data_IF_659046471961
#
_entry.id   IF_659046471961
#
_cell.length_a   1.000
_cell.length_b   1.000
_cell.length_c   1.000
_cell.angle_alpha   90.00
_cell.angle_beta   90.00
_cell.angle_gamma   90.00
#
_symmetry.space_group_name_H-M   'P 1'
#
loop_
_entity.id
_entity.type
_entity.pdbx_description
1 polymer ?
#
# COMPACT_ATOMS: atom_id res chain seq x y z
N UNK A 1 11.58 12.38 26.92
CA UNK A 1 9.99 11.01 26.72
C UNK A 1 10.85 10.56 28.08
N UNK A 2 9.51 10.16 28.92
CA UNK A 2 9.68 9.13 30.02
C UNK A 2 10.15 7.44 28.96
N UNK A 3 11.20 6.91 30.08
CA UNK A 3 12.09 5.32 29.52
C UNK A 3 11.06 4.70 30.03
N UNK A 4 10.20 4.34 30.78
CA UNK A 4 9.35 3.78 31.54
C UNK A 4 7.87 3.41 30.97
N UNK A 5 7.75 4.93 30.58
CA UNK A 5 6.31 4.95 29.82
C UNK A 5 5.96 4.56 28.38
N UNK A 6 7.64 4.84 27.60
CA UNK A 6 7.78 4.29 26.42
C UNK A 6 7.69 2.56 26.23
N UNK A 7 8.23 2.15 27.25
CA UNK A 7 8.91 0.19 27.40
C UNK A 7 7.04 0.12 27.27
N UNK A 8 6.00 0.96 28.13
CA UNK A 8 5.12 0.04 28.48
C UNK A 8 4.16 0.03 26.90
N UNK A 9 4.42 1.90 26.12
CA UNK A 9 3.71 1.75 25.21
C UNK A 9 4.07 0.94 24.13
N UNK A 10 5.26 0.12 23.56
CA UNK A 10 5.88 -0.88 23.03
C UNK A 10 5.37 -1.95 23.26
N UNK A 11 5.45 -2.46 24.48
CA UNK A 11 4.62 -3.40 24.96
C UNK A 11 2.99 -3.62 24.67
N UNK A 12 2.54 -2.90 25.25
CA UNK A 12 1.19 -2.76 24.96
C UNK A 12 0.71 -2.96 23.54
N UNK A 13 1.57 -1.93 22.59
CA UNK A 13 1.44 -2.11 21.07
C UNK A 13 1.49 -3.63 20.83
N UNK A 14 2.79 -4.27 21.33
CA UNK A 14 3.22 -5.62 20.75
C UNK A 14 1.92 -6.82 21.11
N UNK A 15 1.78 -6.32 23.00
CA UNK A 15 0.25 -7.14 22.87
C UNK A 15 -0.73 -7.39 21.99
N UNK A 16 -1.30 -6.03 21.20
CA UNK A 16 -2.13 -6.34 20.00
C UNK A 16 -1.38 -6.92 18.60
N UNK A 17 -0.26 -7.01 18.78
CA UNK A 17 0.38 -8.06 17.26
C UNK A 17 0.35 -9.41 17.72
N UNK A 18 -0.68 -10.19 17.21
CA UNK A 18 -1.23 -11.75 17.20
C UNK A 18 0.02 -12.49 16.84
N UNK A 19 0.70 -12.19 15.84
CA UNK A 19 2.06 -13.02 15.37
C UNK A 19 2.92 -13.49 16.10
N UNK A 20 4.13 -14.01 15.54
CA UNK A 20 5.21 -14.38 16.48
C UNK A 20 6.02 -13.23 16.41
N UNK A 21 6.94 -12.77 17.92
CA UNK A 21 7.48 -11.55 17.55
C UNK A 21 8.74 -12.03 18.73
N UNK A 22 9.58 -11.11 18.60
CA UNK A 22 10.78 -11.03 19.87
C UNK A 22 11.14 -9.90 19.15
N UNK A 23 11.48 -9.13 20.62
CA UNK A 23 11.57 -7.93 20.88
C UNK A 23 13.26 -7.25 21.84
N UNK A 24 14.30 -6.45 21.47
CA UNK A 24 15.39 -6.54 22.33
C UNK A 24 15.18 -5.22 22.39
N UNK A 25 16.14 -4.54 23.38
CA UNK A 25 16.77 -3.13 23.98
C UNK A 25 18.07 -3.03 24.30
N UNK A 26 18.81 -1.98 23.50
CA UNK A 26 20.70 -2.19 24.28
C UNK A 26 20.33 -0.38 24.10
N UNK A 27 21.51 0.01 25.09
CA UNK A 27 21.81 1.48 24.92
C UNK A 27 23.21 1.34 24.41
N UNK A 28 23.06 1.96 23.50
CA UNK A 28 24.52 2.06 23.07
C UNK A 28 25.52 3.31 23.28
N UNK A 29 26.25 3.46 23.91
CA UNK A 29 27.29 4.58 24.56
C UNK A 29 27.98 5.16 23.25
N UNK A 30 27.14 5.54 22.95
CA UNK A 30 27.65 7.20 21.90
C UNK A 30 27.94 8.36 22.61
N UNK A 31 28.47 9.38 21.99
CA UNK A 31 28.32 11.00 22.43
C UNK A 31 27.09 11.36 22.56
N UNK A 32 25.79 10.99 21.98
CA UNK A 32 24.59 10.62 22.64
C UNK A 32 24.05 9.34 22.52
N UNK A 33 23.37 9.31 23.83
CA UNK A 33 22.60 8.26 24.30
C UNK A 33 21.61 7.73 23.34
N UNK A 34 21.84 6.75 22.84
CA UNK A 34 20.79 6.06 22.06
C UNK A 34 19.86 4.68 22.52
N UNK A 35 18.78 4.71 21.93
CA UNK A 35 18.35 2.96 22.60
C UNK A 35 17.56 2.39 21.44
N UNK A 36 18.29 1.32 21.13
CA UNK A 36 17.61 0.46 20.12
C UNK A 36 16.68 -0.67 20.39
N UNK A 37 15.69 -0.57 19.84
CA UNK A 37 14.63 -1.27 19.83
C UNK A 37 14.70 -2.33 18.84
N UNK A 38 14.93 -3.19 18.38
CA UNK A 38 15.15 -4.13 17.60
C UNK A 38 13.64 -5.16 17.98
N UNK A 39 13.07 -5.15 16.73
CA UNK A 39 11.91 -6.47 16.33
C UNK A 39 12.14 -7.22 15.62
N UNK A 40 11.74 -8.61 15.63
CA UNK A 40 11.95 -9.82 14.14
C UNK A 40 10.54 -10.23 14.54
N UNK A 41 10.29 -10.30 13.32
CA UNK A 41 8.77 -10.65 13.25
C UNK A 41 8.23 -11.56 11.56
N UNK A 42 7.80 -12.59 11.54
CA UNK A 42 7.23 -12.66 10.43
C UNK A 42 6.29 -12.68 9.44
N UNK A 43 5.77 -11.54 10.10
CA UNK A 43 4.94 -10.44 9.28
C UNK A 43 5.81 -9.06 9.93
N UNK A 44 6.38 -8.48 9.27
CA UNK A 44 7.39 -7.24 9.45
C UNK A 44 6.32 -6.26 9.23
N UNK A 45 5.32 -5.87 8.01
CA UNK A 45 4.49 -5.39 7.79
C UNK A 45 2.95 -5.00 8.67
N UNK A 46 2.39 -6.14 8.95
CA UNK A 46 2.09 -5.87 10.03
C UNK A 46 2.28 -5.20 11.39
N UNK A 47 3.52 -5.43 11.95
CA UNK A 47 4.11 -4.93 12.89
C UNK A 47 4.74 -3.85 12.80
N UNK A 48 4.98 -3.39 11.86
CA UNK A 48 5.42 -1.74 11.46
C UNK A 48 3.51 -1.10 11.49
N UNK A 49 2.62 -1.63 10.94
CA UNK A 49 1.52 -0.72 11.01
C UNK A 49 1.08 -0.94 12.40
N UNK A 50 1.43 -1.42 13.12
CA UNK A 50 1.00 -1.47 14.51
C UNK A 50 1.94 -0.32 15.24
N UNK A 51 3.18 -0.31 15.18
CA UNK A 51 4.09 0.48 15.39
C UNK A 51 3.57 1.85 14.94
N UNK A 52 3.36 2.31 13.59
CA UNK A 52 3.33 3.43 13.40
C UNK A 52 1.71 4.31 13.78
N UNK A 53 0.52 3.30 13.66
CA UNK A 53 -0.46 3.74 14.74
C UNK A 53 -0.53 4.03 16.21
N UNK A 54 0.08 3.26 16.86
CA UNK A 54 -0.02 2.93 18.09
C UNK A 54 1.48 3.74 19.36
N UNK A 55 2.32 3.79 18.21
CA UNK A 55 3.89 4.70 18.76
C UNK A 55 3.74 5.73 17.74
N UNK A 56 4.16 5.88 16.84
CA UNK A 56 4.55 7.40 15.80
C UNK A 56 3.36 8.27 15.97
N UNK A 57 1.80 7.64 15.57
CA UNK A 57 0.66 8.54 15.56
C UNK A 57 0.38 8.83 16.94
N UNK A 58 1.05 8.17 18.24
CA UNK A 58 0.55 8.48 19.61
C UNK A 58 0.74 9.81 19.76
N UNK A 59 -0.45 10.50 20.48
CA UNK A 59 -0.51 11.99 20.86
C UNK A 59 0.86 12.23 21.49
N UNK A 60 1.32 10.87 22.65
CA UNK A 60 1.97 11.56 23.67
C UNK A 60 3.28 11.46 23.31
N UNK A 61 3.43 10.67 22.35
CA UNK A 61 5.20 9.85 21.83
C UNK A 61 5.06 10.63 20.34
N UNK A 62 4.81 10.33 19.67
CA UNK A 62 4.67 10.42 18.35
C UNK A 62 5.33 11.37 17.26
N UNK A 63 5.10 12.69 18.12
CA UNK A 63 6.34 13.95 17.29
C UNK A 63 7.17 13.48 17.83
N UNK A 64 7.63 12.85 19.16
CA UNK A 64 9.07 12.79 20.03
C UNK A 64 9.83 11.76 18.90
N UNK A 65 9.13 10.31 18.77
CA UNK A 65 9.33 9.92 17.96
C UNK A 65 10.06 9.90 16.83
N UNK A 66 9.06 10.23 16.28
CA UNK A 66 9.13 10.63 14.81
C UNK A 66 10.48 12.13 14.22
N UNK A 67 10.41 12.87 15.53
CA UNK A 67 11.84 13.88 15.47
C UNK A 67 13.12 13.34 15.95
N UNK A 68 13.27 11.93 16.71
CA UNK A 68 14.42 11.37 16.79
C UNK A 68 14.74 9.83 16.58
N UNK A 69 14.06 9.46 16.17
CA UNK A 69 13.90 7.81 15.53
C UNK A 69 14.37 7.53 14.06
N UNK A 70 15.43 6.52 14.10
CA UNK A 70 15.70 6.22 12.85
C UNK A 70 15.12 4.95 13.14
N UNK A 71 14.44 4.05 12.02
CA UNK A 71 13.58 2.80 11.47
C UNK A 71 13.81 2.52 10.47
N UNK A 72 13.93 1.10 10.87
CA UNK A 72 14.83 0.28 9.57
C UNK A 72 14.69 -1.17 9.67
N UNK A 73 14.12 -1.78 8.41
CA UNK A 73 13.77 -3.62 8.41
C UNK A 73 14.77 -3.84 7.68
N UNK A 74 15.19 -4.92 8.67
CA UNK A 74 16.55 -5.71 7.84
C UNK A 74 16.37 -7.19 7.63
N UNK A 75 16.91 -7.48 6.50
CA UNK A 75 16.91 -8.54 6.15
C UNK A 75 17.56 -10.03 6.20
N UNK A 76 17.62 -10.92 5.69
CA UNK A 76 18.52 -11.85 7.30
C UNK A 76 20.21 -11.76 6.73
N UNK A 77 20.65 -11.03 5.86
CA UNK A 77 21.60 -11.09 5.47
C UNK A 77 22.21 -9.73 6.69
N UNK A 78 22.21 -8.99 7.94
CA UNK A 78 22.29 -7.68 8.38
C UNK A 78 22.03 -6.61 7.49
N UNK A 79 23.06 -5.94 8.18
CA UNK A 79 23.24 -4.09 7.91
C UNK A 79 23.35 -4.06 6.71
N UNK A 80 23.36 -5.15 5.20
CA UNK A 80 24.11 -4.87 4.27
C UNK A 80 22.40 -5.03 3.37
N UNK A 81 21.32 -5.25 4.02
CA UNK A 81 20.20 -5.52 3.55
C UNK A 81 18.81 -4.82 4.27
N UNK A 82 19.07 -3.85 4.52
CA UNK A 82 18.51 -2.81 5.23
C UNK A 82 17.34 -1.78 4.35
N UNK A 83 15.84 -1.82 4.85
CA UNK A 83 15.53 -0.68 4.05
C UNK A 83 15.04 0.38 4.74
N UNK A 84 15.15 1.16 5.00
CA UNK A 84 15.09 2.98 5.92
C UNK A 84 13.58 2.87 5.54
N UNK A 85 12.85 2.81 6.95
CA UNK A 85 11.27 3.07 6.54
C UNK A 85 11.03 4.08 6.97
N UNK A 86 11.77 5.01 8.30
CA UNK A 86 11.70 6.05 8.59
C UNK A 86 13.17 6.79 9.19
N UNK A 87 13.27 8.23 8.77
CA UNK A 87 14.52 8.93 9.92
C UNK A 87 13.76 10.55 9.96
N UNK A 88 14.36 10.63 11.17
CA UNK A 88 14.31 12.05 11.93
C UNK A 88 14.88 13.02 11.17
N UNK A 89 15.63 12.77 10.92
CA UNK A 89 16.50 13.88 9.26
C UNK A 89 15.48 13.96 7.63
N UNK A 90 14.65 15.20 7.67
CA UNK A 90 14.01 15.07 6.35
C UNK A 90 15.06 14.95 5.54
N UNK A 91 15.76 15.75 5.58
CA UNK A 91 16.96 15.69 3.97
C UNK A 91 18.12 14.37 3.65
N UNK A 92 17.52 13.24 4.75
CA UNK A 92 18.26 11.52 4.47
C UNK A 92 16.85 11.04 4.04
N UNK A 93 17.60 10.64 2.27
CA UNK A 93 16.94 10.08 1.54
C UNK A 93 16.98 8.39 2.13
N UNK A 94 15.62 8.10 2.25
CA UNK A 94 15.11 6.67 2.43
C UNK A 94 15.99 5.46 1.53
N UNK A 95 16.42 4.17 2.12
CA UNK A 95 17.33 3.56 1.21
C UNK A 95 16.72 2.02 1.23
N UNK A 96 16.56 1.75 -0.19
CA UNK A 96 16.04 0.13 -0.33
C UNK A 96 17.41 -0.95 0.10
N UNK A 97 16.72 -2.28 0.47
CA UNK A 97 17.51 -2.91 0.46
C UNK A 97 18.95 -3.33 -0.09
N UNK A 98 19.27 -2.76 -1.52
CA UNK A 98 20.21 -2.33 -2.38
C UNK A 98 20.94 -1.12 -1.87
N UNK A 99 20.95 -0.55 -0.89
CA UNK A 99 21.87 1.18 -0.86
C UNK A 99 21.08 1.87 -1.78
N UNK A 100 20.12 1.83 -2.55
CA UNK A 100 19.73 2.77 -3.53
C UNK A 100 18.98 3.37 -2.74
N UNK A 101 19.06 5.03 -2.84
CA UNK A 101 18.43 5.98 -2.56
C UNK A 101 17.28 6.08 -3.41
N UNK A 102 16.19 5.56 -2.35
CA UNK A 102 14.19 5.75 -2.91
C UNK A 102 14.48 7.61 -2.69
N UNK A 103 13.50 8.27 -3.93
CA UNK A 103 13.14 9.45 -3.48
C UNK A 103 11.90 8.76 -2.90
N UNK A 104 11.10 10.14 -2.10
CA UNK A 104 10.01 9.90 -1.50
C UNK A 104 8.71 9.61 -1.87
N UNK A 105 8.84 8.64 -2.53
CA UNK A 105 7.60 7.83 -3.22
C UNK A 105 6.25 7.53 -2.18
N UNK A 106 5.33 8.47 -2.42
CA UNK A 106 3.92 8.38 -1.29
C UNK A 106 3.53 7.01 -2.12
N UNK A 107 3.69 6.14 -1.44
CA UNK A 107 3.31 4.49 -1.86
C UNK A 107 2.13 4.18 -1.58
N UNK A 108 0.71 3.83 -2.49
CA UNK A 108 -0.31 3.02 -2.03
C UNK A 108 -0.18 1.77 -2.02
N UNK A 109 -1.07 1.20 -1.07
CA UNK A 109 -0.76 -0.20 -1.10
C UNK A 109 -2.39 -1.10 -0.89
N UNK A 110 -2.15 -2.08 -1.31
CA UNK A 110 -2.93 -2.79 -1.28
C UNK A 110 -2.74 -4.06 -0.35
N UNK A 111 -4.53 -3.97 0.75
CA UNK A 111 -4.01 -4.69 2.37
C UNK A 111 -4.38 -6.31 2.00
N UNK A 112 -5.12 -6.78 0.95
CA UNK A 112 -5.91 -7.86 0.44
C UNK A 112 -6.12 -8.18 -0.75
N UNK A 113 -4.57 -7.72 -1.65
CA UNK A 113 -5.11 -8.19 -3.26
C UNK A 113 -5.77 -9.71 -3.23
N UNK A 114 -6.95 -9.39 -4.44
CA UNK A 114 -7.85 -10.21 -5.05
C UNK A 114 -6.93 -11.38 -5.14
N UNK A 115 -5.43 -11.70 -6.17
CA UNK A 115 -4.83 -12.77 -6.26
C UNK A 115 -3.76 -12.87 -5.47
N UNK A 116 -3.72 -12.02 -4.52
CA UNK A 116 -2.37 -12.24 -3.25
C UNK A 116 -2.07 -13.83 -2.98
N UNK A 117 -2.93 -15.17 -3.23
CA UNK A 117 -1.84 -16.52 -3.44
C UNK A 117 -1.31 -16.53 -4.77
N UNK A 118 -1.59 -15.49 -5.85
CA UNK A 118 -0.87 -15.86 -6.99
C UNK A 118 0.38 -15.05 -7.25
N UNK A 119 0.64 -13.43 -6.41
CA UNK A 119 1.57 -12.77 -6.40
C UNK A 119 2.63 -13.44 -5.70
N UNK A 120 4.01 -13.15 -6.14
CA UNK A 120 5.23 -13.04 -5.44
C UNK A 120 5.97 -12.04 -5.88
N UNK A 121 5.62 -10.72 -6.57
CA UNK A 121 6.45 -9.45 -6.57
C UNK A 121 5.32 -8.61 -6.12
N UNK A 122 5.90 -7.63 -6.04
CA UNK A 122 5.45 -5.65 -6.39
C UNK A 122 6.28 -5.26 -7.25
N UNK A 123 5.59 -4.19 -7.60
CA UNK A 123 5.63 -3.60 -9.24
C UNK A 123 5.17 -2.13 -8.64
N UNK A 124 5.75 -1.18 -9.24
CA UNK A 124 5.84 0.58 -9.69
C UNK A 124 4.74 0.72 -10.55
N UNK A 125 3.28 1.38 -10.35
CA UNK A 125 2.59 1.82 -11.05
C UNK A 125 2.65 3.95 -11.61
N UNK A 126 2.56 4.11 -11.99
CA UNK A 126 2.41 6.06 -12.16
C UNK A 126 1.07 6.06 -11.60
N UNK A 127 0.37 7.07 -10.44
CA UNK A 127 -0.54 7.33 -10.45
C UNK A 127 -0.91 8.48 -11.53
N UNK A 128 0.24 9.22 -11.63
CA UNK A 128 -0.11 11.06 -12.52
C UNK A 128 0.91 11.12 -13.32
N UNK A 129 1.10 11.52 -14.71
CA UNK A 129 2.26 11.91 -15.32
C UNK A 129 2.26 13.70 -15.11
N UNK A 130 3.08 13.34 -13.66
CA UNK A 130 3.17 14.93 -13.30
C UNK A 130 4.25 15.91 -14.42
N UNK A 131 3.68 16.82 -14.86
CA UNK A 131 4.10 17.89 -15.78
C UNK A 131 4.50 18.94 -14.23
N UNK A 132 5.32 18.47 -13.07
CA UNK A 132 5.32 19.29 -12.22
C UNK A 132 7.08 19.00 -12.12
N UNK A 133 8.22 19.51 -12.43
CA UNK A 133 9.75 19.33 -12.68
C UNK A 133 10.13 18.97 -11.58
N UNK A 134 9.65 19.23 -10.37
CA UNK A 134 9.98 19.51 -8.51
C UNK A 134 9.84 18.38 -7.49
N UNK A 135 8.11 17.56 -7.95
CA UNK A 135 7.21 16.92 -7.14
C UNK A 135 8.06 15.27 -7.35
N UNK A 136 8.09 14.37 -6.72
CA UNK A 136 8.25 12.89 -6.57
C UNK A 136 7.14 12.31 -8.00
N UNK A 137 7.37 11.12 -8.58
CA UNK A 137 5.99 10.66 -9.13
C UNK A 137 5.52 9.94 -7.64
N UNK A 138 3.85 10.37 -7.82
CA UNK A 138 3.25 9.10 -7.06
C UNK A 138 2.97 8.17 -7.47
N UNK A 139 3.21 7.07 -7.18
CA UNK A 139 3.52 5.93 -7.52
C UNK A 139 1.98 4.36 -6.26
N UNK A 140 1.58 3.86 -7.10
CA UNK A 140 1.19 2.86 -6.85
C UNK A 140 1.63 1.37 -7.05
N UNK A 141 1.67 0.64 -5.74
CA UNK A 141 2.24 -0.70 -5.36
C UNK A 141 1.10 -1.66 -6.12
N UNK A 142 2.17 -2.26 -6.87
CA UNK A 142 0.82 -3.20 -7.96
C UNK A 142 1.03 -4.48 -7.26
N UNK A 143 0.63 -5.20 -6.86
CA UNK A 143 0.67 -7.07 -6.04
C UNK A 143 0.92 -7.87 -7.93
N UNK A 144 1.64 -8.06 -8.21
CA UNK A 144 1.89 -9.00 -9.37
C UNK A 144 3.29 -10.62 -9.52
N UNK A 145 2.49 -11.23 -10.54
CA UNK A 145 3.13 -12.40 -10.54
C UNK A 145 4.74 -12.39 -11.78
N UNK A 146 5.33 -12.77 -11.51
CA UNK A 146 6.80 -12.44 -11.89
C UNK A 146 6.39 -13.88 -13.58
N UNK A 147 6.25 -12.94 -14.52
CA UNK A 147 6.24 -14.36 -15.77
C UNK A 147 7.46 -14.10 -16.78
N UNK A 148 8.47 -13.28 -16.34
CA UNK A 148 9.91 -12.71 -16.76
C UNK A 148 10.80 -12.27 -16.25
N UNK A 149 12.09 -11.73 -16.93
CA UNK A 149 13.05 -11.06 -15.70
C UNK A 149 12.43 -9.57 -15.61
N UNK A 150 11.42 -8.40 -16.42
CA UNK A 150 10.76 -7.43 -16.94
C UNK A 150 9.67 -7.81 -16.97
N UNK A 151 8.60 -8.95 -17.22
CA UNK A 151 7.66 -8.89 -17.23
C UNK A 151 6.82 -9.73 -16.32
N UNK A 152 6.12 -9.33 -15.89
CA UNK A 152 4.84 -9.42 -14.68
C UNK A 152 2.79 -9.12 -15.35
N UNK A 153 2.64 -10.38 -14.28
CA UNK A 153 1.25 -10.28 -14.39
C UNK A 153 0.53 -9.31 -12.81
N UNK A 154 0.31 -8.60 -13.19
CA UNK A 154 -0.93 -7.89 -12.16
C UNK A 154 -2.08 -8.52 -11.87
N UNK A 155 -1.66 -8.81 -9.98
CA UNK A 155 -2.34 -9.73 -9.07
C UNK A 155 -3.65 -8.80 -8.49
N UNK A 156 -3.59 -7.51 -8.68
CA UNK A 156 -4.54 -6.37 -7.63
C UNK A 156 -5.05 -5.52 -8.63
N UNK A 157 -6.47 -5.18 -7.96
CA UNK A 157 -7.33 -4.08 -9.02
C UNK A 157 -6.83 -2.76 -8.96
N UNK A 158 -5.93 -1.97 -9.39
CA UNK A 158 -5.39 -1.13 -9.05
C UNK A 158 -6.57 0.41 -9.19
N UNK A 159 -5.90 0.94 -7.67
CA UNK A 159 -6.98 1.72 -7.20
C UNK A 159 -6.70 3.08 -7.86
N UNK A 160 -5.52 4.00 -8.38
CA UNK A 160 -5.07 4.53 -8.92
C UNK A 160 -5.02 4.95 -10.01
N UNK A 161 -3.53 3.73 -10.56
CA UNK A 161 -3.04 3.90 -11.53
C UNK A 161 -3.76 3.38 -12.75
N UNK A 162 -3.89 4.69 -13.93
CA UNK A 162 -5.02 4.53 -14.95
C UNK A 162 -4.21 3.48 -16.16
N UNK A 163 -5.12 2.78 -16.86
CA UNK A 163 -4.87 1.93 -17.89
C UNK A 163 -4.28 0.53 -17.60
N UNK A 164 -3.93 0.64 -16.11
CA UNK A 164 -4.09 -1.23 -16.41
C UNK A 164 -5.01 -1.69 -15.30
N UNK A 165 -4.87 -3.45 -15.54
CA UNK A 165 -6.17 -3.87 -15.06
C UNK A 165 -5.68 -5.30 -14.03
N UNK A 166 -6.49 -5.67 -13.46
CA UNK A 166 -6.18 -7.36 -12.81
C UNK A 166 -6.02 -8.04 -14.32
N UNK A 167 -4.78 -8.79 -13.76
CA UNK A 167 -4.43 -9.71 -15.00
C UNK A 167 -3.54 -9.54 -16.54
N UNK A 168 -3.36 -7.96 -16.27
CA UNK A 168 -2.66 -7.64 -17.30
C UNK A 168 -1.20 -7.97 -17.57
N UNK A 169 -0.79 -8.66 -18.02
CA UNK A 169 1.04 -8.65 -18.50
C UNK A 169 1.54 -7.69 -18.95
N UNK A 170 2.28 -6.75 -18.19
CA UNK A 170 2.82 -5.52 -17.74
C UNK A 170 4.71 -5.69 -18.05
N UNK A 171 5.36 -4.63 -18.83
CA UNK A 171 6.72 -4.19 -18.91
C UNK A 171 7.29 -3.41 -17.96
N UNK A 172 8.52 -4.17 -17.59
CA UNK A 172 8.74 -3.16 -16.10
C UNK A 172 10.22 -2.37 -16.72
N UNK A 173 10.62 -1.10 -15.91
CA UNK A 173 11.77 -0.85 -16.12
C UNK A 173 13.20 -1.56 -15.11
N UNK A 174 14.31 -1.37 -14.99
CA UNK A 174 15.05 -2.16 -14.18
C UNK A 174 14.98 -1.71 -12.81
N UNK A 175 13.91 -0.80 -12.23
CA UNK A 175 13.53 -0.07 -11.35
C UNK A 175 12.07 -0.71 -10.57
N UNK A 176 11.50 -1.76 -11.62
CA UNK A 176 10.45 -2.39 -11.69
C UNK A 176 8.90 -1.51 -11.57
N UNK A 177 8.96 -0.23 -12.56
CA UNK A 177 8.41 0.55 -13.09
C UNK A 177 7.91 0.84 -14.44
N UNK A 178 6.05 -0.01 -13.93
CA UNK A 178 5.37 -0.49 -15.20
C UNK A 178 5.74 0.39 -16.39
N UNK A 179 5.81 0.35 -17.81
CA UNK A 179 6.20 0.91 -18.77
C UNK A 179 5.12 0.89 -20.09
N UNK A 180 4.76 -0.34 -19.95
CA UNK A 180 3.63 -0.99 -21.06
C UNK A 180 2.94 -1.78 -20.62
N UNK A 181 1.84 -2.03 -21.46
CA UNK A 181 0.97 -3.43 -21.10
C UNK A 181 1.65 -4.37 -22.30
N UNK A 182 2.11 -5.60 -21.82
CA UNK A 182 2.25 -6.88 -23.03
C UNK A 182 1.02 -7.10 -23.73
N UNK A 183 0.72 -7.67 -22.50
CA UNK A 183 -0.35 -8.67 -22.38
C UNK A 183 -2.01 -7.90 -22.20
N UNK A 184 -3.00 -7.62 -22.47
CA UNK A 184 -4.30 -7.25 -21.61
C UNK A 184 -5.16 -8.46 -21.61
N UNK A 185 -5.76 -8.62 -20.54
CA UNK A 185 -6.30 -8.97 -19.34
C UNK A 185 -7.77 -9.47 -19.81
N UNK A 186 -8.34 -8.33 -20.74
CA UNK A 186 -9.85 -7.98 -21.04
C UNK A 186 -10.76 -7.62 -19.71
N UNK A 187 -9.89 -7.25 -18.72
CA UNK A 187 -10.35 -6.70 -17.89
C UNK A 187 -10.38 -5.38 -18.02
N UNK A 188 -12.03 -4.33 -16.73
CA UNK A 188 -11.89 -2.87 -17.09
C UNK A 188 -11.89 -2.89 -15.12
N UNK A 189 -11.11 -1.96 -15.02
CA UNK A 189 -11.28 -1.18 -13.76
C UNK A 189 -12.14 -0.13 -14.10
N UNK A 190 -13.09 -0.16 -12.73
CA UNK A 190 -14.16 0.96 -12.22
C UNK A 190 -13.79 1.34 -10.87
N UNK A 191 -13.62 2.53 -10.36
CA UNK A 191 -13.28 3.40 -9.09
C UNK A 191 -14.99 3.65 -8.37
N UNK A 192 -15.40 2.92 -7.46
CA UNK A 192 -16.79 3.48 -6.88
C UNK A 192 -16.23 4.30 -5.73
N UNK A 193 -16.39 5.64 -5.15
CA UNK A 193 -16.74 6.42 -4.35
C UNK A 193 -17.45 6.20 -3.51
N UNK A 194 -17.87 5.42 -2.30
CA UNK A 194 -19.29 6.11 -1.48
C UNK A 194 -18.87 7.14 -0.42
N UNK A 195 -18.13 8.39 -0.49
CA UNK A 195 -18.02 9.29 -0.13
C UNK A 195 -18.45 9.46 1.89
N UNK A 196 -19.60 10.26 2.02
CA UNK A 196 -19.62 10.23 3.29
C UNK A 196 -21.15 9.26 3.75
N UNK A 197 -21.28 8.00 2.74
CA UNK A 197 -22.48 7.11 2.61
C UNK A 197 -22.17 6.05 3.64
N UNK A 198 -21.08 5.90 5.03
CA UNK A 198 -20.94 5.33 5.47
C UNK A 198 -21.84 4.39 6.43
N UNK A 199 -21.63 2.81 6.39
CA UNK A 199 -22.42 1.95 7.17
C UNK A 199 -23.94 1.91 6.20
N UNK A 200 -24.61 2.56 5.25
CA UNK A 200 -25.61 2.95 4.93
C UNK A 200 -26.39 1.18 4.45
N UNK A 201 -27.31 0.59 4.92
CA UNK A 201 -28.05 -0.19 4.19
C UNK A 201 -27.76 -0.23 2.18
N UNK A 202 -27.94 1.24 1.41
CA UNK A 202 -27.39 1.62 0.69
C UNK A 202 -26.51 0.59 -0.04
N UNK A 203 -25.13 1.03 0.53
CA UNK A 203 -23.48 0.35 0.22
C UNK A 203 -23.47 -0.59 0.26
N UNK A 204 -24.27 -1.95 1.06
CA UNK A 204 -24.28 -3.07 1.46
C UNK A 204 -24.88 -3.84 0.77
N UNK A 205 -26.02 -3.29 -0.15
CA UNK A 205 -26.91 -3.59 -1.38
C UNK A 205 -26.50 -2.87 -2.99
N UNK A 206 -25.14 -2.05 -2.71
CA UNK A 206 -24.50 -1.74 -4.08
C UNK A 206 -23.56 -3.05 -4.10
N UNK A 207 -22.57 -3.20 -3.12
CA UNK A 207 -21.44 -4.10 -3.21
C UNK A 207 -22.11 -5.65 -3.67
N UNK A 208 -23.21 -5.95 -2.79
CA UNK A 208 -24.14 -7.32 -3.27
C UNK A 208 -24.24 -7.55 -4.48
N UNK A 209 -24.94 -6.42 -5.30
CA UNK A 209 -25.45 -6.14 -6.65
C UNK A 209 -24.18 -6.30 -7.46
N UNK A 210 -22.81 -5.46 -7.38
CA UNK A 210 -21.78 -5.67 -7.98
C UNK A 210 -21.03 -7.49 -7.88
N UNK A 211 -21.31 -7.47 -6.68
CA UNK A 211 -20.82 -9.07 -6.47
C UNK A 211 -21.74 -9.69 -7.34
N UNK A 212 -23.15 -9.72 -7.45
CA UNK A 212 -23.94 -10.75 -8.54
C UNK A 212 -23.57 -9.84 -9.90
N UNK A 213 -22.93 -9.28 -10.53
CA UNK A 213 -22.45 -9.20 -11.53
C UNK A 213 -21.30 -10.12 -11.87
N UNK A 214 -21.06 -10.32 -11.29
CA UNK A 214 -19.35 -11.81 -11.23
C UNK A 214 -18.51 -10.44 -11.10
N UNK A 215 -18.35 -9.42 -10.89
CA UNK A 215 -17.08 -8.43 -10.32
C UNK A 215 -16.44 -9.11 -9.94
N UNK A 216 -14.81 -8.89 -9.33
CA UNK A 216 -14.06 -8.91 -8.98
C UNK A 216 -13.89 -7.67 -7.98
N UNK A 217 -13.66 -7.51 -6.82
CA UNK A 217 -13.59 -6.07 -5.82
C UNK A 217 -12.35 -6.30 -4.94
N UNK A 218 -11.81 -4.83 -4.62
CA UNK A 218 -10.84 -4.79 -3.77
C UNK A 218 -11.24 -3.24 -2.99
N UNK A 219 -11.00 -3.29 -1.79
CA UNK A 219 -11.30 -2.16 -0.52
C UNK A 219 -9.86 -1.53 -0.73
N UNK A 220 -9.59 -0.03 -0.93
CA UNK A 220 -8.47 0.77 -0.82
C UNK A 220 -8.85 1.46 0.82
N UNK A 221 -10.01 2.05 0.93
CA UNK A 221 -10.40 2.59 2.22
C UNK A 221 -11.94 1.94 2.52
N UNK A 222 -12.37 2.74 3.70
CA UNK A 222 -13.76 2.45 4.09
C UNK A 222 -14.85 3.04 3.20
N UNK A 223 -14.36 3.68 1.95
CA UNK A 223 -15.03 4.98 1.19
C UNK A 223 -14.86 4.28 -0.27
N UNK A 224 -13.75 3.75 -0.20
CA UNK A 224 -13.42 3.25 -2.20
C UNK A 224 -13.13 2.37 -2.22
N UNK A 225 -14.01 1.56 -3.49
CA UNK A 225 -13.70 0.49 -3.86
C UNK A 225 -13.15 0.11 -5.41
N UNK A 226 -12.19 -0.28 -5.91
CA UNK A 226 -11.80 -0.80 -7.03
C UNK A 226 -12.32 -1.96 -7.25
N UNK A 227 -13.00 -2.08 -9.07
CA UNK A 227 -14.17 -3.10 -8.99
C UNK A 227 -13.11 -3.65 -10.27
N UNK A 228 -13.44 -5.14 -10.62
CA UNK A 228 -12.82 -5.53 -11.52
C UNK A 228 -13.77 -6.32 -12.47
N UNK A 229 -14.51 -6.09 -13.52
CA UNK A 229 -15.42 -6.65 -14.59
C UNK A 229 -14.84 -7.27 -15.77
N UNK A 230 -14.87 -8.19 -16.11
CA UNK A 230 -14.61 -8.80 -17.63
C UNK A 230 -15.16 -8.12 -18.91
N UNK A 231 -14.73 -8.05 -20.16
CA UNK A 231 -15.03 -7.15 -21.09
C UNK A 231 -16.19 -7.17 -21.12
N UNK A 232 -16.97 -8.77 -21.19
CA UNK A 232 -18.17 -8.83 -21.63
C UNK A 232 -19.35 -8.35 -20.42
N UNK A 233 -19.10 -7.97 -19.29
CA UNK A 233 -20.07 -7.59 -18.31
C UNK A 233 -19.72 -6.24 -17.82
N UNK A 234 -18.78 -5.70 -18.83
CA UNK A 234 -17.72 -4.29 -18.34
C UNK A 234 -19.51 -3.35 -18.47
N UNK A 235 -19.96 -3.12 -19.50
CA UNK A 235 -21.21 -2.26 -20.11
C UNK A 235 -22.21 -2.45 -18.99
N UNK A 236 -22.57 -3.50 -18.89
CA UNK A 236 -23.35 -3.63 -17.51
C UNK A 236 -23.15 -3.32 -16.57
N UNK A 237 -21.87 -3.32 -15.64
CA UNK A 237 -21.67 -2.81 -14.27
C UNK A 237 -21.42 -1.26 -14.50
N UNK A 238 -21.21 -0.30 -15.62
CA UNK A 238 -20.87 0.47 -16.20
C UNK A 238 -22.47 1.47 -16.12
N UNK A 239 -23.31 0.66 -17.00
CA UNK A 239 -24.63 1.27 -16.51
C UNK A 239 -25.18 1.23 -15.15
N UNK A 240 -25.38 -0.27 -14.42
CA UNK A 240 -25.57 -0.39 -13.31
C UNK A 240 -25.00 0.94 -12.64
N UNK A 241 -23.51 1.13 -12.60
CA UNK A 241 -23.17 2.23 -11.36
C UNK A 241 -23.38 3.68 -11.62
N UNK A 242 -23.97 4.06 -13.09
CA UNK A 242 -24.53 5.05 -13.38
C UNK A 242 -25.88 5.50 -12.59
N UNK A 243 -26.06 4.67 -12.88
CA UNK A 243 -27.63 4.44 -12.49
C UNK A 243 -27.35 4.76 -10.70
N UNK A 244 -26.33 4.20 -10.19
CA UNK A 244 -26.12 4.76 -8.98
C UNK A 244 -25.97 6.01 -8.22
N UNK A 245 -25.21 6.62 -9.31
CA UNK A 245 -24.81 7.85 -9.32
C UNK A 245 -25.57 8.64 -9.66
N UNK A 246 -26.12 8.69 -10.44
CA UNK A 246 -27.64 9.47 -10.97
C UNK A 246 -28.37 9.49 -10.34
N UNK A 247 -28.88 8.22 -8.47
CA UNK A 247 -29.40 8.39 -7.54
C UNK A 247 -28.72 8.76 -6.12
N UNK A 248 -27.58 9.48 -6.46
CA UNK A 248 -26.63 10.42 -5.37
C UNK A 248 -26.16 9.47 -4.82
N UNK A 249 -26.17 7.67 -5.15
CA UNK A 249 -25.50 7.05 -3.92
C UNK A 249 -24.17 6.26 -4.17
N UNK A 250 -23.45 6.81 -4.65
CA UNK A 250 -22.20 6.82 -5.11
C UNK A 250 -21.55 7.71 -6.04
N UNK A 251 -20.53 7.81 -6.55
CA UNK A 251 -19.66 8.48 -7.49
C UNK A 251 -18.76 7.17 -8.13
N UNK A 252 -18.35 7.12 -9.31
CA UNK A 252 -17.51 6.42 -9.76
C UNK A 252 -16.81 7.33 -11.30
N UNK A 253 -15.74 6.45 -11.37
CA UNK A 253 -14.50 6.31 -12.62
C UNK A 253 -14.37 5.18 -13.56
N UNK A 254 -13.71 5.27 -14.28
CA UNK A 254 -13.63 4.42 -15.40
C UNK A 254 -11.80 4.38 -14.98
N UNK A 255 -11.22 3.25 -14.34
CA UNK A 255 -9.79 3.43 -14.40
C UNK A 255 -9.01 3.32 -15.79
N UNK A 256 -9.44 4.29 -16.93
CA UNK A 256 -9.06 4.83 -18.06
C UNK A 256 -8.99 6.25 -18.10
N UNK A 257 -7.48 6.62 -18.97
CA UNK A 257 -6.91 8.24 -19.31
C UNK A 257 -8.31 8.61 -20.10
N UNK A 258 -9.17 10.05 -19.86
CA UNK A 258 -9.59 10.47 -20.88
C UNK A 258 -9.57 10.88 -21.88
#
# INVERSE_FOLDING_TARGET
>A
MDRDSLKDAISSALDKFGGAYSYSMTEIDTDRPVVNYLFRSDHPRELWDILQERLFKNPRFGRCLSESSIVTCQGDTGWGDTLTLLHFDPSVKLQDFNGNEMEQILCRFHRNPIWGQRADFLILACIVNVHDDFAPPEVEELWARRVGQYAFEVCCIPFYAYDINLGDIVETNRKFLVKSIIIASQNYTFRVWFGETKGSKARSEIVGAIQDLGCEMEWSSTDLLAVSAQSHFAQRVADYLHQQELSERLQYETGRLK
#
